data_IF_996908191079
#
_entry.id   IF_996908191079
#
_cell.length_a   1.000
_cell.length_b   1.000
_cell.length_c   1.000
_cell.angle_alpha   90.00
_cell.angle_beta   90.00
_cell.angle_gamma   90.00
#
_symmetry.space_group_name_H-M   'P 1'
#
loop_
_entity.id
_entity.type
_entity.pdbx_description
1 polymer ?
#
# COMPACT_ATOMS: atom_id res chain seq x y z
N UNK A 1 31.63 28.88 -40.01
CA UNK A 1 30.15 29.48 -38.44
C UNK A 1 30.39 27.57 -38.08
N UNK A 2 30.82 27.73 -37.22
CA UNK A 2 30.38 26.25 -36.33
C UNK A 2 28.41 25.91 -36.09
N UNK A 3 28.79 24.83 -36.76
CA UNK A 3 26.99 24.60 -36.37
C UNK A 3 26.47 24.44 -34.96
N UNK A 4 26.07 24.92 -34.16
CA UNK A 4 25.47 24.45 -33.10
C UNK A 4 24.91 23.07 -33.48
N UNK A 5 25.58 22.21 -33.08
CA UNK A 5 25.14 20.88 -32.40
C UNK A 5 23.89 21.00 -31.34
N UNK A 6 22.95 20.60 -32.39
CA UNK A 6 21.69 20.63 -30.79
C UNK A 6 21.85 20.02 -29.94
N UNK A 7 21.62 20.07 -29.05
CA UNK A 7 21.56 19.16 -27.75
C UNK A 7 21.04 17.66 -27.31
N UNK A 8 21.57 16.99 -27.35
CA UNK A 8 20.90 15.35 -27.43
C UNK A 8 20.25 15.28 -26.25
N UNK A 9 19.14 14.56 -26.39
CA UNK A 9 18.31 14.27 -25.15
C UNK A 9 18.41 12.93 -24.47
N UNK A 10 18.75 13.39 -22.89
CA UNK A 10 19.52 12.32 -22.27
C UNK A 10 17.83 11.32 -21.54
N UNK A 11 18.25 10.40 -22.47
CA UNK A 11 17.28 9.16 -21.39
C UNK A 11 17.90 9.15 -20.31
N UNK A 12 17.45 8.70 -19.34
CA UNK A 12 18.09 8.04 -18.01
C UNK A 12 16.65 7.27 -17.53
N UNK A 13 17.71 6.02 -17.15
CA UNK A 13 16.83 4.57 -16.73
C UNK A 13 17.76 4.36 -15.43
N UNK A 14 17.16 3.53 -14.87
CA UNK A 14 17.44 2.90 -13.45
C UNK A 14 16.59 1.86 -13.29
N UNK A 15 17.82 0.52 -13.44
CA UNK A 15 16.96 -1.06 -13.59
C UNK A 15 17.49 -0.96 -11.97
N UNK A 16 16.45 -1.37 -11.20
CA UNK A 16 15.97 -2.21 -10.37
C UNK A 16 16.09 -3.55 -9.89
N UNK A 17 16.60 -4.30 -8.83
CA UNK A 17 16.73 -5.53 -8.57
C UNK A 17 16.11 -6.61 -8.86
N UNK A 18 14.37 -6.42 -9.15
CA UNK A 18 13.33 -6.69 -9.58
C UNK A 18 13.12 -6.51 -10.44
N UNK A 19 13.84 -6.25 -11.74
CA UNK A 19 13.63 -6.01 -13.32
C UNK A 19 14.47 -7.21 -13.75
N UNK A 20 14.10 -7.82 -13.96
CA UNK A 20 14.77 -9.62 -15.25
C UNK A 20 15.53 -8.78 -16.39
N UNK A 21 15.80 -9.54 -16.94
CA UNK A 21 16.06 -8.96 -18.50
C UNK A 21 15.57 -8.38 -19.50
N UNK A 22 13.78 -8.97 -19.49
CA UNK A 22 12.72 -8.70 -20.65
C UNK A 22 12.37 -7.53 -19.43
N UNK A 23 12.04 -7.01 -18.46
CA UNK A 23 11.55 -6.18 -18.14
C UNK A 23 12.13 -4.72 -18.20
N UNK A 24 13.54 -4.70 -18.00
CA UNK A 24 14.16 -3.70 -17.73
C UNK A 24 14.58 -3.71 -19.80
N UNK A 25 14.96 -4.45 -20.18
CA UNK A 25 14.64 -4.53 -22.09
C UNK A 25 13.74 -3.86 -22.47
N UNK A 26 12.53 -3.83 -22.09
CA UNK A 26 10.72 -3.59 -22.87
C UNK A 26 10.95 -2.00 -22.61
N UNK A 27 11.32 -1.64 -20.93
CA UNK A 27 11.35 -0.29 -20.32
C UNK A 27 11.99 0.82 -21.03
N UNK A 28 13.17 0.16 -21.86
CA UNK A 28 14.35 0.97 -22.51
C UNK A 28 13.82 1.11 -23.46
N UNK A 29 13.58 0.26 -24.08
CA UNK A 29 13.48 0.21 -25.64
C UNK A 29 11.82 1.15 -25.54
N UNK A 30 10.73 0.73 -24.96
CA UNK A 30 9.65 1.75 -24.71
C UNK A 30 10.16 3.68 -24.78
N UNK A 31 11.13 4.04 -23.48
CA UNK A 31 12.02 5.20 -23.53
C UNK A 31 12.20 5.66 -24.93
N UNK A 32 13.06 4.54 -25.49
CA UNK A 32 13.75 4.89 -27.12
C UNK A 32 12.33 5.50 -27.65
N UNK A 33 11.82 4.59 -27.98
CA UNK A 33 9.89 4.75 -28.81
C UNK A 33 9.36 6.33 -28.79
N UNK A 34 9.25 6.20 -27.46
CA UNK A 34 9.29 7.37 -26.83
C UNK A 34 9.68 8.78 -26.94
N UNK A 35 11.19 8.62 -27.03
CA UNK A 35 11.80 9.76 -27.33
C UNK A 35 11.57 10.25 -28.44
N UNK A 36 12.18 9.32 -29.76
CA UNK A 36 11.87 9.29 -31.08
C UNK A 36 10.42 10.01 -31.71
N UNK A 37 9.25 9.84 -30.67
CA UNK A 37 7.58 10.30 -31.48
C UNK A 37 7.94 11.68 -30.66
N UNK A 38 8.37 12.23 -29.63
CA UNK A 38 8.30 13.26 -29.39
C UNK A 38 9.58 14.23 -29.93
N UNK A 39 10.70 13.81 -30.02
CA UNK A 39 11.76 14.49 -30.41
C UNK A 39 12.29 13.74 -31.89
N UNK A 40 11.58 13.66 -33.28
CA UNK A 40 12.50 13.59 -33.55
C UNK A 40 13.52 13.39 -34.30
N UNK A 41 14.04 12.91 -34.84
CA UNK A 41 15.57 12.73 -35.31
C UNK A 41 16.58 13.18 -34.43
N UNK A 42 16.15 13.91 -33.30
CA UNK A 42 17.21 14.35 -32.27
C UNK A 42 18.36 13.58 -31.72
N UNK A 43 19.23 13.65 -31.51
CA UNK A 43 20.74 12.97 -30.74
C UNK A 43 19.84 12.30 -29.70
N UNK A 44 19.93 11.13 -29.04
CA UNK A 44 19.87 10.69 -27.78
C UNK A 44 21.09 10.12 -27.23
N UNK A 45 21.39 10.72 -25.86
CA UNK A 45 21.93 9.01 -25.28
C UNK A 45 21.53 8.71 -24.19
N UNK A 46 21.65 7.20 -23.86
CA UNK A 46 21.52 6.58 -22.42
C UNK A 46 22.06 6.90 -21.18
N UNK A 47 21.54 6.75 -20.44
CA UNK A 47 22.68 7.07 -18.83
C UNK A 47 21.64 5.82 -18.35
N UNK A 48 22.26 5.01 -18.02
CA UNK A 48 22.32 3.54 -17.29
C UNK A 48 22.67 3.45 -16.52
N UNK A 49 21.73 2.93 -14.74
CA UNK A 49 22.13 2.79 -13.68
C UNK A 49 21.42 1.77 -13.18
N UNK A 50 22.13 0.26 -13.00
CA UNK A 50 21.61 -1.14 -12.23
C UNK A 50 22.20 -0.73 -10.85
N UNK A 51 21.20 -1.32 -9.90
CA UNK A 51 21.05 -1.58 -8.50
C UNK A 51 20.54 -3.06 -8.14
N UNK A 52 21.72 -3.77 -7.14
CA UNK A 52 21.49 -4.90 -7.07
C UNK A 52 22.01 -5.37 -8.36
N UNK A 53 21.62 -6.90 -8.81
CA UNK A 53 22.16 -7.67 -9.89
C UNK A 53 23.73 -8.40 -9.74
N UNK A 54 24.40 -8.81 -8.72
CA UNK A 54 25.25 -9.03 -8.40
C UNK A 54 25.47 -10.33 -8.09
N UNK A 55 26.53 -11.05 -8.88
CA UNK A 55 27.15 -12.41 -8.28
C UNK A 55 27.92 -12.62 -7.37
N UNK A 56 28.12 -13.54 -6.82
CA UNK A 56 28.71 -14.01 -5.89
C UNK A 56 30.38 -13.49 -6.00
N UNK A 57 30.50 -13.20 -7.00
CA UNK A 57 31.90 -12.72 -7.21
C UNK A 57 32.05 -11.06 -7.42
N UNK A 58 30.97 -10.67 -7.37
CA UNK A 58 30.57 -9.16 -7.20
C UNK A 58 30.61 -8.54 -8.45
N UNK A 59 30.57 -9.30 -9.89
CA UNK A 59 30.21 -8.64 -10.92
C UNK A 59 28.79 -9.04 -11.21
N UNK A 60 28.04 -8.32 -12.34
CA UNK A 60 26.94 -8.35 -12.70
C UNK A 60 26.35 -10.13 -13.25
N UNK A 61 25.04 -10.32 -12.78
CA UNK A 61 24.38 -11.40 -12.77
C UNK A 61 24.55 -11.85 -14.35
N UNK A 62 24.14 -12.71 -14.56
CA UNK A 62 24.09 -13.38 -16.15
C UNK A 62 22.79 -12.39 -16.77
N UNK A 63 21.72 -11.93 -16.24
CA UNK A 63 20.91 -10.94 -16.84
C UNK A 63 21.20 -9.37 -17.34
N UNK A 64 21.89 -8.66 -16.37
CA UNK A 64 22.25 -7.53 -16.52
C UNK A 64 23.33 -7.37 -16.98
N UNK A 65 24.30 -8.71 -17.18
CA UNK A 65 25.43 -8.94 -18.20
C UNK A 65 24.97 -9.14 -19.53
N UNK A 66 23.93 -9.42 -19.65
CA UNK A 66 23.28 -9.87 -21.41
C UNK A 66 22.38 -8.28 -21.69
N UNK A 67 22.16 -7.90 -21.03
CA UNK A 67 21.59 -6.74 -20.76
C UNK A 67 22.32 -5.62 -21.28
N UNK A 68 23.64 -5.33 -21.10
CA UNK A 68 24.76 -4.90 -21.53
C UNK A 68 25.45 -5.15 -22.99
N UNK A 69 25.50 -5.98 -22.57
CA UNK A 69 26.28 -6.37 -23.50
C UNK A 69 25.43 -7.15 -25.15
N UNK A 70 24.43 -7.40 -24.85
CA UNK A 70 24.13 -8.41 -26.40
C UNK A 70 22.94 -7.70 -26.25
N UNK A 71 21.86 -6.95 -25.75
CA UNK A 71 20.89 -6.16 -26.12
C UNK A 71 21.66 -5.13 -26.25
N UNK A 72 22.21 -3.93 -25.32
CA UNK A 72 21.92 -2.30 -25.45
C UNK A 72 23.08 -2.81 -26.48
N UNK A 73 24.25 -2.66 -26.61
CA UNK A 73 25.41 -2.76 -26.74
C UNK A 73 25.63 -3.18 -28.62
N UNK A 74 24.78 -4.59 -28.84
CA UNK A 74 24.37 -5.95 -29.41
C UNK A 74 23.53 -4.90 -30.40
N UNK A 75 22.01 -4.54 -29.98
CA UNK A 75 21.38 -4.24 -30.94
C UNK A 75 20.49 -2.90 -30.16
N UNK A 76 20.52 -1.98 -29.26
CA UNK A 76 20.02 -0.57 -29.25
C UNK A 76 21.12 0.13 -29.70
N UNK A 77 22.54 -0.17 -29.95
CA UNK A 77 23.35 1.05 -30.13
C UNK A 77 23.33 1.66 -31.21
N UNK A 78 23.06 0.86 -32.75
CA UNK A 78 22.64 1.95 -33.53
C UNK A 78 21.41 2.87 -33.16
N UNK A 79 20.76 3.24 -32.60
CA UNK A 79 19.75 3.67 -32.27
C UNK A 79 19.88 5.25 -31.50
N UNK A 80 20.83 5.37 -30.89
CA UNK A 80 22.06 6.28 -29.88
C UNK A 80 23.23 6.31 -30.56
N UNK A 81 23.25 7.88 -29.80
CA UNK A 81 24.84 8.58 -30.30
C UNK A 81 25.52 8.29 -29.61
N UNK A 82 24.88 8.15 -27.87
CA UNK A 82 25.74 7.83 -26.73
C UNK A 82 25.47 6.85 -26.01
N UNK A 83 26.18 5.90 -24.79
CA UNK A 83 25.46 4.67 -24.32
C UNK A 83 26.21 4.77 -23.03
N UNK A 84 26.17 5.34 -21.84
CA UNK A 84 26.41 5.37 -20.58
C UNK A 84 26.06 4.08 -19.96
N UNK A 85 26.44 2.92 -19.64
CA UNK A 85 26.53 1.78 -19.08
C UNK A 85 27.56 1.71 -17.90
N UNK A 86 26.73 0.73 -16.93
CA UNK A 86 27.76 0.59 -15.73
C UNK A 86 29.28 0.39 -16.10
N UNK A 87 28.70 -0.83 -17.10
CA UNK A 87 29.94 -1.54 -17.67
C UNK A 87 31.52 -0.94 -19.02
N UNK A 88 30.73 0.40 -19.06
CA UNK A 88 31.75 1.73 -19.71
C UNK A 88 30.70 2.44 -20.67
N UNK A 89 31.27 3.59 -21.17
CA UNK A 89 30.66 4.63 -22.34
C UNK A 89 30.81 3.87 -23.44
N UNK A 90 30.08 3.85 -24.39
CA UNK A 90 30.18 3.99 -25.54
C UNK A 90 29.47 4.82 -26.34
N UNK A 91 30.88 5.02 -27.53
CA UNK A 91 29.89 5.99 -28.61
C UNK A 91 29.58 5.58 -30.03
N UNK A 92 28.28 6.25 -30.69
CA UNK A 92 27.95 5.45 -31.95
C UNK A 92 29.07 6.01 -33.27
N UNK A 93 29.91 5.90 -33.62
CA UNK A 93 30.35 6.40 -34.74
C UNK A 93 29.94 5.78 -36.39
N UNK A 94 28.72 5.38 -36.16
CA UNK A 94 28.14 4.94 -37.50
C UNK A 94 26.63 5.80 -37.75
N UNK A 95 26.74 7.23 -36.65
CA UNK A 95 25.66 7.79 -36.83
C UNK A 95 23.98 7.18 -36.20
N UNK A 96 23.73 7.77 -35.76
CA UNK A 96 22.17 7.47 -34.95
C UNK A 96 21.42 6.92 -35.50
N UNK A 97 20.58 5.84 -35.80
CA UNK A 97 19.18 5.17 -36.96
C UNK A 97 18.18 5.86 -36.39
N UNK A 98 16.96 6.48 -37.22
CA UNK A 98 15.83 6.91 -36.77
C UNK A 98 14.78 6.31 -36.64
N UNK A 99 14.81 5.07 -37.77
CA UNK A 99 13.79 4.05 -38.04
C UNK A 99 13.56 2.76 -37.05
N UNK A 100 12.72 3.47 -35.64
CA UNK A 100 12.93 2.34 -35.02
C UNK A 100 11.50 1.77 -35.47
N UNK A 101 11.49 0.40 -34.76
CA UNK A 101 10.07 -0.44 -34.61
C UNK A 101 9.32 0.18 -33.67
N UNK A 102 8.02 -0.40 -34.04
CA UNK A 102 7.10 0.75 -32.71
C UNK A 102 6.60 -0.46 -31.72
N UNK A 103 6.83 -1.72 -32.26
CA UNK A 103 6.49 -2.59 -31.13
C UNK A 103 7.80 -3.81 -31.18
N UNK A 104 8.56 -4.30 -29.80
CA UNK A 104 9.67 -5.13 -29.97
C UNK A 104 9.32 -6.53 -28.92
N UNK A 105 8.69 -7.57 -29.29
CA UNK A 105 8.55 -8.70 -29.05
C UNK A 105 10.28 -9.25 -28.42
N UNK A 106 9.76 -9.53 -27.12
CA UNK A 106 10.86 -10.21 -26.21
C UNK A 106 10.92 -11.38 -25.50
N UNK A 107 11.17 -12.65 -25.51
CA UNK A 107 10.99 -14.02 -25.24
C UNK A 107 12.31 -14.49 -24.30
N UNK A 108 11.89 -15.28 -23.28
CA UNK A 108 12.73 -16.09 -22.65
C UNK A 108 12.58 -17.50 -23.18
N UNK A 109 13.32 -18.26 -23.77
CA UNK A 109 12.94 -19.71 -23.85
C UNK A 109 12.95 -20.82 -22.34
N UNK A 110 13.38 -19.99 -20.92
CA UNK A 110 13.86 -20.50 -19.93
C UNK A 110 12.97 -19.88 -19.35
N UNK A 111 11.27 -19.39 -18.68
CA UNK A 111 10.73 -19.17 -17.61
C UNK A 111 10.74 -20.36 -16.76
N UNK A 112 11.82 -20.01 -16.20
CA UNK A 112 11.51 -20.47 -14.93
C UNK A 112 11.22 -19.05 -14.46
N UNK A 113 9.72 -19.06 -14.11
CA UNK A 113 9.02 -17.69 -12.79
C UNK A 113 10.24 -17.72 -12.01
N UNK A 114 11.04 -16.82 -11.82
CA UNK A 114 12.12 -17.03 -10.83
C UNK A 114 11.20 -16.49 -10.00
N UNK A 115 10.85 -16.86 -8.78
CA UNK A 115 9.78 -16.81 -7.62
C UNK A 115 10.50 -15.18 -6.76
N UNK A 116 11.72 -14.95 -7.30
CA UNK A 116 12.56 -13.56 -6.89
C UNK A 116 11.26 -12.35 -6.56
N UNK A 117 10.32 -12.48 -7.46
CA UNK A 117 8.69 -11.17 -7.73
C UNK A 117 8.00 -11.91 -6.72
N UNK A 118 8.27 -12.90 -5.98
CA UNK A 118 7.49 -13.67 -4.65
C UNK A 118 8.09 -13.32 -3.52
N UNK A 119 9.32 -13.28 -3.33
CA UNK A 119 10.45 -12.51 -2.73
C UNK A 119 9.95 -11.18 -1.58
N UNK A 120 10.13 -11.06 -0.40
CA UNK A 120 9.69 -9.88 -0.20
C UNK A 120 10.48 -8.36 -0.41
N UNK A 121 10.16 -7.88 -0.99
CA UNK A 121 11.00 -6.81 -1.71
C UNK A 121 11.45 -5.40 -0.86
N UNK A 122 12.82 -5.81 -0.06
CA UNK A 122 12.40 -4.31 0.78
C UNK A 122 13.87 -3.41 0.00
N UNK A 123 13.31 -2.29 -0.13
CA UNK A 123 13.78 -1.23 -1.04
C UNK A 123 15.49 -0.77 0.11
N UNK A 124 16.44 -0.81 -0.19
CA UNK A 124 17.70 -0.70 1.12
C UNK A 124 17.73 1.20 0.92
N UNK A 125 16.75 1.42 1.99
CA UNK A 125 16.60 3.38 2.37
C UNK A 125 17.21 3.48 3.40
N UNK A 126 17.69 4.18 4.30
CA UNK A 126 18.32 4.37 5.25
C UNK A 126 17.40 4.15 6.53
N UNK A 127 16.03 3.70 6.55
CA UNK A 127 14.80 3.04 7.51
C UNK A 127 14.45 1.98 7.37
N UNK A 128 15.01 1.01 6.51
CA UNK A 128 14.51 -0.16 6.12
C UNK A 128 15.45 -1.51 6.72
N UNK A 129 16.92 -0.99 7.55
CA UNK A 129 17.64 -1.52 7.85
C UNK A 129 16.65 -2.80 9.08
N UNK A 130 15.94 -2.50 10.06
CA UNK A 130 15.08 -3.31 10.37
C UNK A 130 14.60 -4.27 10.32
N UNK A 131 13.65 -3.94 9.21
CA UNK A 131 13.30 -4.70 8.06
C UNK A 131 13.91 -5.99 7.21
N UNK A 132 15.26 -5.53 7.06
CA UNK A 132 16.54 -6.45 7.02
C UNK A 132 17.30 -7.56 7.51
N UNK A 133 16.93 -7.43 8.89
CA UNK A 133 17.40 -8.10 9.78
C UNK A 133 16.50 -9.71 9.68
N UNK A 134 17.54 -10.79 10.02
CA UNK A 134 17.08 -12.14 9.40
C UNK A 134 15.90 -12.41 9.85
N UNK A 135 15.55 -12.45 10.89
CA UNK A 135 14.73 -13.27 11.65
C UNK A 135 13.43 -12.10 11.57
N UNK A 136 13.61 -10.63 11.37
CA UNK A 136 12.47 -9.76 11.09
C UNK A 136 12.12 -10.04 9.39
N UNK A 137 13.09 -10.20 8.45
CA UNK A 137 12.42 -10.62 7.32
C UNK A 137 12.01 -12.02 6.48
N UNK A 138 12.30 -12.81 7.46
CA UNK A 138 11.61 -13.95 7.83
C UNK A 138 10.05 -14.24 8.42
N UNK A 139 9.92 -13.39 9.17
CA UNK A 139 8.72 -13.11 9.95
C UNK A 139 7.87 -12.23 8.43
N UNK A 140 8.30 -11.24 8.18
CA UNK A 140 7.39 -10.29 7.16
C UNK A 140 7.08 -11.42 6.00
N UNK A 141 7.69 -12.01 5.41
CA UNK A 141 8.13 -13.26 4.43
C UNK A 141 6.44 -14.25 4.32
N UNK A 142 6.60 -14.33 5.87
CA UNK A 142 5.46 -15.89 6.19
C UNK A 142 4.22 -14.45 6.16
N UNK A 143 4.30 -13.27 6.72
CA UNK A 143 3.35 -12.38 6.96
C UNK A 143 2.81 -12.26 5.73
N UNK A 144 3.54 -11.45 4.78
CA UNK A 144 2.77 -11.39 3.28
C UNK A 144 2.27 -12.17 3.07
N UNK A 145 2.68 -13.78 2.79
CA UNK A 145 2.04 -15.08 2.31
C UNK A 145 0.17 -15.09 2.96
N UNK A 146 0.54 -14.99 4.16
CA UNK A 146 -0.65 -15.18 4.98
C UNK A 146 -2.01 -14.02 4.50
N UNK A 147 -1.44 -12.44 4.28
CA UNK A 147 -2.05 -11.24 4.15
C UNK A 147 -2.51 -11.24 2.35
N UNK A 148 -1.87 -11.57 1.50
CA UNK A 148 -2.17 -12.05 0.22
C UNK A 148 -3.32 -12.85 0.32
N UNK A 149 -3.03 -14.50 0.64
CA UNK A 149 -4.05 -15.07 0.99
C UNK A 149 -5.43 -14.83 1.30
N UNK A 150 -5.23 -13.81 2.39
CA UNK A 150 -6.36 -12.82 2.99
C UNK A 150 -6.73 -11.55 1.75
N UNK A 151 -5.81 -10.98 0.83
CA UNK A 151 -6.46 -10.62 -0.23
C UNK A 151 -7.14 -11.00 -1.49
N UNK A 152 -7.14 -11.72 -1.66
CA UNK A 152 -7.93 -12.26 -2.49
C UNK A 152 -9.05 -13.25 -1.99
N UNK A 153 -9.24 -13.11 -0.76
CA UNK A 153 -10.59 -14.31 -0.54
C UNK A 153 -11.68 -12.70 -0.74
N UNK A 154 -12.76 -13.65 -1.34
CA UNK A 154 -14.39 -13.33 -1.60
C UNK A 154 -14.88 -12.64 -0.09
N UNK A 155 -14.82 -11.64 0.51
CA UNK A 155 -15.99 -11.26 1.55
C UNK A 155 -17.62 -11.68 1.01
N UNK A 156 -18.00 -12.41 1.79
CA UNK A 156 -19.40 -12.50 1.52
C UNK A 156 -20.12 -11.26 2.36
N UNK A 157 -21.38 -10.53 1.98
CA UNK A 157 -22.14 -10.20 2.73
C UNK A 157 -23.03 -11.28 4.16
N UNK A 158 -23.14 -10.64 4.94
CA UNK A 158 -23.47 -11.35 6.50
C UNK A 158 -24.79 -11.66 6.07
N UNK A 159 -25.38 -12.62 6.05
CA UNK A 159 -27.02 -13.07 6.31
C UNK A 159 -27.57 -12.71 7.45
N UNK A 160 -28.40 -11.30 6.88
CA UNK A 160 -29.82 -10.96 8.05
C UNK A 160 -29.72 -10.01 8.38
N UNK A 161 -28.61 -9.38 8.68
CA UNK A 161 -28.58 -7.48 8.68
C UNK A 161 -28.21 -6.45 7.93
N UNK A 162 -27.21 -7.22 6.98
CA UNK A 162 -26.38 -6.56 5.78
C UNK A 162 -27.50 -6.32 4.37
N UNK A 163 -28.19 -6.23 4.32
CA UNK A 163 -29.56 -6.38 3.01
C UNK A 163 -28.88 -5.74 1.97
N UNK A 164 -27.91 -4.72 2.17
CA UNK A 164 -27.19 -3.87 0.79
C UNK A 164 -25.88 -4.03 0.53
N UNK A 165 -24.97 -4.52 1.39
CA UNK A 165 -23.60 -5.33 1.10
C UNK A 165 -23.01 -4.55 1.63
N UNK A 166 -23.58 -3.91 2.64
CA UNK A 166 -22.40 -2.68 3.18
C UNK A 166 -20.97 -3.19 3.93
N UNK A 167 -21.49 -4.26 4.77
CA UNK A 167 -20.10 -5.14 5.31
C UNK A 167 -19.43 -5.67 4.12
N UNK A 168 -19.90 -6.26 3.01
CA UNK A 168 -19.13 -6.97 2.11
C UNK A 168 -18.15 -5.50 1.76
N UNK A 169 -18.50 -4.79 1.13
CA UNK A 169 -17.89 -3.48 0.66
C UNK A 169 -16.80 -2.59 1.62
N UNK A 170 -17.16 -3.02 2.81
CA UNK A 170 -16.27 -2.31 3.73
C UNK A 170 -15.00 -3.45 4.04
N UNK A 171 -14.99 -4.53 3.71
CA UNK A 171 -14.52 -5.82 3.80
C UNK A 171 -13.47 -5.77 2.52
N UNK A 172 -13.76 -5.11 1.71
CA UNK A 172 -12.54 -4.97 0.42
C UNK A 172 -12.20 -3.69 0.52
N UNK A 173 -12.42 -2.99 1.30
CA UNK A 173 -11.81 -1.41 1.81
C UNK A 173 -10.63 -2.03 2.54
N UNK A 174 -10.99 -2.75 3.58
CA UNK A 174 -9.98 -3.55 5.05
C UNK A 174 -8.97 -4.57 4.13
N UNK A 175 -9.17 -5.42 3.23
CA UNK A 175 -8.48 -6.07 2.62
C UNK A 175 -7.59 -4.98 1.87
N UNK A 176 -7.83 -3.73 0.97
CA UNK A 176 -6.80 -2.85 0.56
C UNK A 176 -5.76 -1.99 1.94
N UNK A 177 -6.64 -1.89 2.86
CA UNK A 177 -5.90 -0.74 3.88
C UNK A 177 -5.07 -1.84 4.07
N UNK A 178 -5.42 -3.03 4.55
CA UNK A 178 -4.32 -3.87 5.89
C UNK A 178 -2.74 -4.51 4.70
N UNK A 179 -3.31 -4.53 3.27
CA UNK A 179 -2.36 -4.93 2.36
C UNK A 179 -1.36 -3.26 2.24
N UNK A 180 -1.88 -2.27 1.65
CA UNK A 180 -1.25 -1.17 1.81
C UNK A 180 -0.17 -0.90 2.57
N UNK A 181 -1.15 -0.87 4.33
CA UNK A 181 -0.23 -0.77 5.74
C UNK A 181 1.24 -1.59 5.35
N UNK A 182 0.89 -2.84 5.37
CA UNK A 182 2.04 -3.65 5.64
C UNK A 182 3.13 -3.31 4.22
N UNK A 183 2.57 -2.95 2.62
CA UNK A 183 3.96 -2.49 1.99
C UNK A 183 4.40 -1.19 2.37
N UNK A 184 3.25 -0.42 2.86
CA UNK A 184 3.79 0.49 3.45
C UNK A 184 5.48 0.55 4.57
N UNK A 185 4.97 -0.43 5.59
CA UNK A 185 5.85 -1.37 6.35
C UNK A 185 7.47 -1.48 6.03
N UNK A 186 7.09 -2.62 4.86
CA UNK A 186 8.35 -3.06 3.98
C UNK A 186 8.81 -1.50 3.16
N UNK A 187 7.89 -0.87 2.77
CA UNK A 187 8.90 0.45 2.45
C UNK A 187 9.57 1.14 3.31
N UNK A 188 9.59 1.00 4.31
CA UNK A 188 10.17 1.95 5.46
C UNK A 188 9.27 3.79 5.79
N UNK A 189 8.33 3.48 5.01
CA UNK A 189 6.83 4.65 5.18
C UNK A 189 7.02 4.73 6.67
N UNK A 190 7.59 4.81 7.90
CA UNK A 190 6.88 4.74 9.10
C UNK A 190 5.68 5.86 9.22
N UNK A 191 5.49 6.72 8.86
CA UNK A 191 4.79 8.03 8.55
C UNK A 191 3.47 7.23 8.28
N UNK A 192 2.75 6.47 6.73
CA UNK A 192 2.12 5.71 6.41
C UNK A 192 1.81 5.16 7.05
N UNK A 193 2.54 4.06 7.90
CA UNK A 193 2.28 2.74 8.85
C UNK A 193 1.69 3.47 9.78
N UNK A 194 1.89 4.58 10.90
CA UNK A 194 1.53 4.85 12.16
C UNK A 194 -0.05 5.56 11.54
N UNK A 195 -0.30 6.30 10.54
CA UNK A 195 -1.71 7.09 10.48
C UNK A 195 -2.71 6.04 9.85
N UNK A 196 -2.10 4.88 8.93
CA UNK A 196 -2.79 3.33 8.95
C UNK A 196 -3.16 2.23 9.68
N UNK A 197 -2.20 2.59 10.74
CA UNK A 197 -2.49 1.59 11.97
C UNK A 197 -3.58 1.94 12.98
N UNK A 198 -3.77 3.52 12.77
CA UNK A 198 -4.58 4.33 13.38
C UNK A 198 -6.10 4.07 13.02
N UNK A 199 -5.96 3.93 11.75
CA UNK A 199 -7.24 3.92 10.84
C UNK A 199 -8.01 2.50 10.73
N UNK A 200 -7.03 1.46 10.86
CA UNK A 200 -6.91 0.03 10.92
C UNK A 200 -8.01 -0.20 12.42
N UNK A 201 -7.44 0.14 13.77
CA UNK A 201 -7.73 0.27 14.46
C UNK A 201 -9.13 0.85 15.19
N UNK A 202 -9.35 2.22 14.34
CA UNK A 202 -10.57 2.49 14.57
C UNK A 202 -11.36 1.75 13.96
N UNK A 203 -11.52 1.39 12.54
CA UNK A 203 -11.96 0.28 11.54
C UNK A 203 -12.53 -1.32 11.81
N UNK A 204 -11.45 -1.18 13.37
CA UNK A 204 -11.40 -2.97 14.12
C UNK A 204 -12.71 -2.41 14.82
N UNK A 205 -12.44 -1.46 15.65
CA UNK A 205 -13.32 -1.11 16.71
C UNK A 205 -14.96 -1.58 16.45
N UNK A 206 -15.66 0.31 15.30
CA UNK A 206 -16.45 -0.33 14.84
C UNK A 206 -17.04 -1.58 13.84
N UNK A 207 -15.94 -2.02 13.02
CA UNK A 207 -16.67 -3.66 12.61
C UNK A 207 -17.27 -4.45 13.48
N UNK A 208 -16.47 -4.79 14.90
CA UNK A 208 -16.54 -5.43 15.93
C UNK A 208 -17.78 -5.00 16.38
N UNK A 209 -18.07 -4.10 17.12
CA UNK A 209 -19.83 -3.68 17.67
C UNK A 209 -20.79 -3.58 16.67
N UNK A 210 -20.41 -3.72 14.96
CA UNK A 210 -21.57 -3.61 14.38
C UNK A 210 -21.77 -5.20 14.26
N UNK A 211 -20.65 -6.45 14.16
CA UNK A 211 -20.61 -7.63 14.07
C UNK A 211 -21.53 -8.25 15.57
N UNK A 212 -21.04 -7.23 16.55
CA UNK A 212 -21.46 -8.26 17.74
C UNK A 212 -22.96 -7.80 18.42
N UNK A 213 -23.25 -6.69 17.66
CA UNK A 213 -24.76 -6.18 17.25
C UNK A 213 -25.76 -6.65 16.91
N UNK A 214 -25.21 -6.86 15.69
CA UNK A 214 -25.89 -7.76 14.39
C UNK A 214 -27.34 -7.02 14.05
N UNK A 215 -27.71 -5.79 14.24
CA UNK A 215 -28.77 -4.37 13.81
C UNK A 215 -28.39 -4.15 12.64
N UNK A 216 -29.61 -3.98 11.70
CA UNK A 216 -29.37 -3.28 10.73
C UNK A 216 -30.13 -2.00 10.88
N UNK A 217 -30.69 -1.45 11.75
CA UNK A 217 -31.10 -0.01 11.95
C UNK A 217 -29.41 0.48 12.49
N UNK A 218 -28.64 -0.52 13.57
CA UNK A 218 -27.25 0.04 14.13
C UNK A 218 -26.21 0.48 12.13
N UNK A 219 -26.21 -0.19 11.01
CA UNK A 219 -25.70 -0.46 10.31
C UNK A 219 -26.29 0.62 8.95
N UNK A 220 -28.21 1.05 9.31
CA UNK A 220 -28.29 2.13 8.86
C UNK A 220 -27.96 3.80 9.33
N UNK A 221 -27.77 3.23 10.79
CA UNK A 221 -27.20 4.72 11.40
C UNK A 221 -25.98 5.26 10.82
N UNK A 222 -25.10 4.05 11.12
CA UNK A 222 -23.53 4.38 11.05
C UNK A 222 -23.58 4.80 9.36
N UNK A 223 -24.49 4.54 8.44
CA UNK A 223 -24.25 5.03 6.99
C UNK A 223 -24.98 6.29 6.41
N UNK A 224 -25.79 6.58 7.28
CA UNK A 224 -26.27 7.88 7.42
C UNK A 224 -25.28 8.43 7.80
N UNK A 225 -24.96 8.53 9.35
CA UNK A 225 -23.87 9.21 10.05
C UNK A 225 -23.14 9.45 9.64
N UNK A 226 -22.20 8.75 8.46
CA UNK A 226 -20.91 8.51 7.98
C UNK A 226 -21.37 9.77 6.72
N UNK A 227 -22.35 9.56 5.75
CA UNK A 227 -22.39 10.18 5.03
C UNK A 227 -22.63 11.73 5.15
N UNK A 228 -23.83 12.04 5.91
CA UNK A 228 -23.53 13.15 6.88
C UNK A 228 -22.35 13.78 7.01
N UNK A 229 -21.57 12.93 7.88
CA UNK A 229 -19.92 13.68 8.20
C UNK A 229 -19.41 13.96 7.06
N UNK A 230 -19.56 13.25 6.05
CA UNK A 230 -18.60 13.62 4.43
C UNK A 230 -19.24 15.13 3.82
N UNK A 231 -20.58 14.71 3.67
CA UNK A 231 -21.14 16.16 3.58
C UNK A 231 -20.51 17.75 3.76
N UNK A 232 -20.02 17.45 4.91
CA UNK A 232 -19.82 18.95 5.91
C UNK A 232 -18.34 19.39 5.08
N UNK A 233 -18.01 18.25 4.06
CA UNK A 233 -16.59 18.75 2.85
C UNK A 233 -16.69 19.13 2.33
N UNK A 234 -18.45 19.28 1.58
CA UNK A 234 -18.43 19.16 0.12
C UNK A 234 -19.30 20.57 -0.14
N UNK A 235 -18.83 20.74 -1.38
CA UNK A 235 -19.33 22.25 -2.03
C UNK A 235 -20.77 21.55 -2.24
N UNK A 236 -21.65 22.91 -2.43
CA UNK A 236 -23.33 23.53 -2.25
C UNK A 236 -23.91 22.36 -2.90
N UNK A 237 -23.21 21.79 -4.09
CA UNK A 237 -23.56 20.49 -5.23
C UNK A 237 -23.39 19.40 -4.30
N UNK A 238 -22.39 18.90 -3.99
CA UNK A 238 -22.03 17.75 -3.66
C UNK A 238 -22.58 17.87 -2.54
N UNK A 239 -23.13 18.60 -1.65
CA UNK A 239 -24.03 18.59 -0.17
C UNK A 239 -25.62 18.49 -0.13
N UNK A 240 -26.19 18.48 -2.24
CA UNK A 240 -27.19 18.68 -2.46
C UNK A 240 -27.78 17.49 -2.93
N UNK A 241 -26.57 16.58 -3.47
CA UNK A 241 -26.78 15.24 -3.95
C UNK A 241 -26.68 14.05 -3.03
N UNK A 242 -25.59 14.63 -1.89
CA UNK A 242 -25.79 13.67 -0.79
C UNK A 242 -27.09 13.51 -0.30
N UNK A 243 -27.94 14.75 0.04
CA UNK A 243 -29.19 14.56 0.92
C UNK A 243 -30.02 14.09 -0.48
N UNK A 244 -29.95 14.41 -1.45
CA UNK A 244 -31.43 13.66 -2.30
C UNK A 244 -30.78 11.99 -2.30
N UNK A 245 -29.83 11.90 -2.37
CA UNK A 245 -29.15 10.32 -1.92
C UNK A 245 -30.34 9.77 -0.82
N UNK A 246 -29.77 10.58 0.63
CA UNK A 246 -29.99 10.09 1.82
C UNK A 246 -31.71 10.06 2.01
N UNK A 247 -32.35 11.10 1.19
CA UNK A 247 -33.81 11.12 1.09
C UNK A 247 -34.47 9.91 0.15
N UNK A 248 -34.02 9.51 -0.64
CA UNK A 248 -34.05 8.73 -1.56
C UNK A 248 -33.80 7.02 -0.58
N UNK A 249 -32.88 6.97 0.37
CA UNK A 249 -32.56 5.94 1.18
C UNK A 249 -33.74 5.85 1.88
N UNK A 250 -34.00 6.59 3.17
CA UNK A 250 -34.78 6.87 3.70
C UNK A 250 -36.31 6.73 3.43
N UNK A 251 -36.93 6.83 2.58
CA UNK A 251 -37.65 6.41 1.55
C UNK A 251 -37.95 5.23 1.14
N UNK A 252 -37.32 4.64 0.93
CA UNK A 252 -37.10 2.99 0.57
C UNK A 252 -37.36 2.21 1.82
N UNK A 253 -36.23 2.81 3.00
CA UNK A 253 -36.57 1.91 4.11
C UNK A 253 -38.11 2.45 4.58
N UNK A 254 -38.63 2.82 4.92
CA UNK A 254 -40.12 3.96 5.30
C UNK A 254 -40.04 4.34 6.50
N UNK A 255 -38.74 4.95 6.27
CA UNK A 255 -38.66 5.94 7.62
C UNK A 255 -38.62 7.87 6.80
N UNK A 256 -39.07 8.67 7.67
CA UNK A 256 -39.37 10.12 7.79
C UNK A 256 -37.62 10.73 7.27
N UNK A 257 -37.03 11.00 6.65
CA UNK A 257 -35.53 11.08 6.41
C UNK A 257 -35.47 12.99 7.43
N UNK A 258 -36.21 13.66 7.33
CA UNK A 258 -36.04 14.47 8.61
C UNK A 258 -35.45 14.25 10.14
N UNK A 259 -36.42 13.34 10.64
CA UNK A 259 -35.59 12.67 11.71
C UNK A 259 -33.93 12.12 12.05
N UNK A 260 -33.36 11.75 10.95
CA UNK A 260 -31.83 11.55 10.94
C UNK A 260 -31.07 12.75 10.48
N UNK A 261 -31.86 14.24 10.28
CA UNK A 261 -31.16 15.15 9.85
C UNK A 261 -30.98 15.75 11.53
N UNK A 262 -32.21 15.70 11.82
CA UNK A 262 -31.96 16.32 13.61
C UNK A 262 -31.51 15.41 14.36
N UNK A 263 -30.86 13.91 14.44
CA UNK A 263 -30.35 13.30 15.10
C UNK A 263 -28.84 13.63 15.23
N UNK A 264 -28.39 12.85 13.58
CA UNK A 264 -26.92 13.72 13.35
C UNK A 264 -26.24 14.74 13.00
N UNK A 265 -27.58 15.57 12.11
CA UNK A 265 -26.71 17.24 11.71
C UNK A 265 -26.17 17.93 13.26
N UNK A 266 -25.92 17.83 14.40
CA UNK A 266 -25.47 18.51 15.07
C UNK A 266 -24.51 17.31 15.98
N UNK A 267 -24.39 16.32 15.44
CA UNK A 267 -23.47 15.26 16.10
C UNK A 267 -22.44 15.13 15.72
N UNK A 268 -21.19 14.75 16.23
CA UNK A 268 -20.15 14.14 16.13
C UNK A 268 -20.19 12.57 15.35
N UNK A 269 -18.72 12.10 14.50
CA UNK A 269 -18.81 11.06 13.56
C UNK A 269 -19.24 10.04 14.53
N UNK A 270 -19.23 9.59 15.73
CA UNK A 270 -19.77 8.60 16.79
C UNK A 270 -21.13 8.35 17.12
N UNK A 271 -22.04 9.73 16.21
CA UNK A 271 -23.34 9.95 16.93
C UNK A 271 -24.29 8.52 16.90
N UNK A 272 -23.80 7.78 15.85
CA UNK A 272 -24.61 6.47 15.37
C UNK A 272 -24.56 5.55 16.53
N UNK A 273 -23.61 5.69 17.52
CA UNK A 273 -23.36 4.76 18.81
C UNK A 273 -24.47 4.77 19.87
N UNK A 274 -25.17 6.32 19.75
CA UNK A 274 -25.93 6.56 21.19
C UNK A 274 -26.70 6.16 21.67
N UNK A 275 -27.13 5.33 20.61
CA UNK A 275 -28.32 4.41 21.38
C UNK A 275 -27.27 2.99 21.60
N UNK A 276 -26.45 2.52 21.51
CA UNK A 276 -26.26 1.56 21.93
C UNK A 276 -25.25 1.56 23.00
N UNK A 277 -24.61 2.58 23.43
CA UNK A 277 -23.41 2.86 24.21
C UNK A 277 -24.30 3.98 25.48
N UNK A 278 -25.71 4.34 25.14
CA UNK A 278 -26.51 4.84 26.04
C UNK A 278 -26.01 6.09 26.29
N UNK A 279 -25.31 7.08 25.25
CA UNK A 279 -24.51 8.03 25.96
C UNK A 279 -24.65 9.50 24.61
N UNK A 280 -25.29 10.50 25.06
CA UNK A 280 -25.80 11.60 24.53
C UNK A 280 -24.49 12.15 23.48
N UNK A 281 -23.55 12.41 23.48
CA UNK A 281 -21.83 12.72 23.09
C UNK A 281 -21.14 11.02 23.46
N UNK A 282 -20.51 10.45 22.54
CA UNK A 282 -19.98 9.13 22.42
C UNK A 282 -18.96 9.38 21.73
N UNK A 283 -17.55 9.21 22.10
CA UNK A 283 -16.25 9.05 22.13
C UNK A 283 -15.59 8.14 21.57
N UNK A 284 -14.63 8.11 21.00
CA UNK A 284 -13.70 6.87 20.21
C UNK A 284 -13.33 5.48 21.29
N UNK A 285 -13.16 6.72 22.43
CA UNK A 285 -12.64 5.60 24.00
C UNK A 285 -14.06 5.05 24.59
N UNK A 286 -15.28 5.64 24.58
CA UNK A 286 -16.31 5.04 24.52
C UNK A 286 -16.78 3.59 23.82
N UNK A 287 -16.57 3.83 22.41
CA UNK A 287 -16.69 2.84 21.56
C UNK A 287 -15.56 1.76 22.02
N UNK A 288 -14.23 1.76 22.94
CA UNK A 288 -13.37 1.19 23.21
C UNK A 288 -13.44 0.54 24.21
N UNK A 289 -14.15 1.20 25.54
CA UNK A 289 -14.78 0.45 26.71
C UNK A 289 -16.00 -0.07 26.60
N UNK A 290 -16.93 0.23 25.56
CA UNK A 290 -18.35 -1.39 25.43
C UNK A 290 -17.56 -2.37 24.64
N UNK A 291 -16.37 -2.30 24.08
CA UNK A 291 -16.11 -3.71 23.71
C UNK A 291 -15.15 -4.55 24.67
N UNK A 292 -15.33 -3.77 26.25
CA UNK A 292 -14.52 -4.05 27.24
C UNK A 292 -13.02 -4.12 26.95
N UNK A 293 -12.33 -3.42 26.20
CA UNK A 293 -10.84 -3.89 25.62
C UNK A 293 -10.57 -2.41 25.81
N UNK A 294 -9.74 -1.89 27.14
CA UNK A 294 -9.55 -0.32 27.56
C UNK A 294 -8.47 -0.34 26.55
N UNK A 295 -7.36 -1.90 26.55
CA UNK A 295 -5.89 -1.62 26.34
C UNK A 295 -6.00 -1.13 24.77
N UNK A 296 -7.09 -1.32 23.67
CA UNK A 296 -7.21 -0.99 22.31
C UNK A 296 -6.98 1.03 22.25
N UNK A 297 -7.69 1.73 23.35
CA UNK A 297 -7.80 2.83 23.53
C UNK A 297 -6.29 3.59 23.44
N UNK A 298 -5.26 3.08 24.31
CA UNK A 298 -3.92 2.63 24.91
C UNK A 298 -3.03 3.16 23.22
N UNK A 299 -3.01 1.65 22.82
CA UNK A 299 -2.45 1.43 21.13
C UNK A 299 -3.19 2.37 20.12
N UNK A 300 -4.29 2.50 20.16
CA UNK A 300 -5.18 3.76 19.43
C UNK A 300 -4.16 5.23 19.40
N UNK A 301 -4.03 6.06 20.53
CA UNK A 301 -3.39 7.06 21.42
C UNK A 301 -1.83 6.69 21.09
N UNK A 302 -1.13 5.73 21.13
CA UNK A 302 0.27 5.16 20.78
C UNK A 302 0.35 5.54 19.23
N UNK A 303 -0.45 5.32 18.63
CA UNK A 303 -0.48 5.14 16.79
C UNK A 303 -0.90 6.46 16.76
N UNK A 304 -1.59 7.47 17.17
CA UNK A 304 -1.84 9.02 16.74
C UNK A 304 -0.85 10.25 17.34
N UNK A 305 -0.03 9.67 18.50
CA UNK A 305 1.29 10.57 19.24
C UNK A 305 1.80 10.71 18.08
N UNK A 306 2.15 9.56 17.10
CA UNK A 306 3.21 9.71 16.09
C UNK A 306 2.99 11.07 15.10
N UNK A 307 1.63 10.83 14.55
CA UNK A 307 1.16 11.87 13.44
C UNK A 307 1.19 13.40 13.85
N UNK A 308 0.16 13.19 15.28
CA UNK A 308 -0.15 14.52 16.21
C UNK A 308 0.59 15.47 17.17
N UNK A 309 1.77 14.34 17.56
CA UNK A 309 2.92 14.78 18.99
C UNK A 309 3.43 16.06 18.16
N UNK A 310 3.55 17.31 18.59
CA UNK A 310 4.90 18.38 17.80
C UNK A 310 6.03 18.47 18.88
N UNK A 311 6.20 17.51 19.44
CA UNK A 311 7.50 17.16 20.66
C UNK A 311 9.04 16.52 19.35
N UNK A 312 9.88 16.73 19.50
CA UNK A 312 11.24 16.76 19.01
C UNK A 312 10.75 14.75 19.08
N UNK A 313 11.01 14.22 20.58
CA UNK A 313 10.59 12.51 20.69
C UNK A 313 9.80 11.88 19.90
N UNK A 314 8.33 12.45 20.38
CA UNK A 314 7.26 11.64 19.07
C UNK A 314 7.79 11.94 17.36
N UNK A 315 9.15 13.16 16.90
CA UNK A 315 9.10 13.00 15.79
C UNK A 315 10.21 12.04 15.18
N UNK A 316 11.18 12.01 16.23
CA UNK A 316 12.54 11.31 16.14
C UNK A 316 13.21 10.23 15.84
N UNK A 317 12.39 9.94 17.49
CA UNK A 317 12.82 8.57 18.43
C UNK A 317 11.66 7.21 17.31
N UNK A 318 10.85 7.40 16.78
CA UNK A 318 10.16 6.59 15.83
C UNK A 318 11.43 5.98 14.63
N UNK A 319 12.16 6.97 14.49
CA UNK A 319 13.09 6.50 13.37
C UNK A 319 14.69 6.23 13.87
N UNK A 320 15.01 6.27 15.19
CA UNK A 320 16.17 6.22 15.89
C UNK A 320 15.89 4.38 16.28
N UNK A 321 15.57 4.06 16.97
CA UNK A 321 15.70 2.78 17.47
C UNK A 321 15.03 1.67 16.96
N UNK A 322 15.72 0.12 17.04
CA UNK A 322 14.64 -1.18 16.61
C UNK A 322 13.41 -1.24 17.73
N UNK A 323 13.49 -0.81 18.76
CA UNK A 323 12.68 -0.93 19.53
C UNK A 323 11.08 -0.34 19.07
N UNK A 324 11.31 1.04 18.67
CA UNK A 324 10.51 2.02 18.11
C UNK A 324 9.75 1.00 16.77
N UNK A 325 10.92 0.80 15.75
CA UNK A 325 10.23 0.19 14.81
C UNK A 325 9.17 -1.17 15.02
N UNK A 326 10.16 -1.79 15.81
CA UNK A 326 9.18 -3.05 16.27
C UNK A 326 7.87 -3.19 16.99
N UNK A 327 7.39 -1.75 17.84
CA UNK A 327 6.75 -1.61 18.24
C UNK A 327 5.63 -1.32 17.13
N UNK A 328 6.02 -0.65 16.07
CA UNK A 328 5.04 -0.40 14.73
C UNK A 328 4.50 -1.82 14.01
N UNK A 329 5.61 -2.56 13.88
CA UNK A 329 5.23 -3.80 13.51
C UNK A 329 4.25 -4.53 14.07
N UNK A 330 4.46 -4.60 15.65
CA UNK A 330 3.68 -5.17 16.23
C UNK A 330 2.89 -4.81 16.77
N UNK A 331 2.01 -3.69 16.48
CA UNK A 331 0.39 -3.01 16.23
C UNK A 331 0.25 -3.35 15.33
N UNK A 332 0.81 -2.97 14.32
CA UNK A 332 0.20 -3.28 12.61
C UNK A 332 -0.29 -4.73 12.64
N UNK A 333 0.45 -5.52 12.77
CA UNK A 333 0.35 -7.03 12.73
C UNK A 333 -0.93 -7.52 14.07
N UNK A 334 -0.61 -6.91 14.70
CA UNK A 334 -1.89 -7.22 15.78
C UNK A 334 -3.36 -6.70 15.81
N UNK A 335 -3.39 -5.83 14.81
CA UNK A 335 -5.03 -5.37 14.22
C UNK A 335 -5.13 -5.65 12.81
N UNK A 336 -4.06 -5.90 12.01
CA UNK A 336 -4.45 -7.04 11.08
C UNK A 336 -4.72 -8.22 11.04
N UNK A 337 -4.51 -9.02 12.13
CA UNK A 337 -5.15 -10.60 12.53
C UNK A 337 -6.49 -10.46 13.67
N UNK A 338 -6.31 -9.40 14.44
CA UNK A 338 -7.54 -8.62 15.14
C UNK A 338 -8.68 -8.28 14.07
N UNK A 339 -8.45 -7.80 12.98
CA UNK A 339 -9.67 -7.23 11.82
C UNK A 339 -9.84 -8.82 11.11
N UNK A 340 -8.80 -9.65 10.66
CA UNK A 340 -9.26 -10.66 9.49
C UNK A 340 -9.78 -11.88 10.54
N UNK A 341 -10.11 -11.41 11.85
CA UNK A 341 -10.42 -12.61 11.76
C UNK A 341 -12.03 -12.11 12.52
N UNK A 342 -12.55 -10.85 12.14
CA UNK A 342 -13.58 -10.27 11.90
C UNK A 342 -14.45 -11.26 11.07
N UNK A 343 -14.09 -11.59 10.08
CA UNK A 343 -14.29 -12.20 8.47
C UNK A 343 -14.55 -13.63 8.57
N UNK A 344 -15.52 -14.21 8.52
CA UNK A 344 -15.70 -16.16 8.45
C UNK A 344 -14.72 -16.65 7.80
N UNK A 345 -14.54 -16.20 6.52
CA UNK A 345 -13.27 -16.42 5.41
C UNK A 345 -11.84 -17.22 6.08
N UNK A 346 -11.68 -15.90 7.02
CA UNK A 346 -10.38 -16.06 7.74
C UNK A 346 -10.24 -17.24 8.39
N UNK A 347 -11.17 -18.33 8.88
CA UNK A 347 -11.12 -19.05 9.76
C UNK A 347 -9.76 -20.25 9.45
N UNK A 348 -9.53 -20.50 7.96
CA UNK A 348 -8.52 -20.91 7.40
C UNK A 348 -7.40 -20.90 7.33
N UNK A 349 -7.03 -19.30 7.88
CA UNK A 349 -5.85 -18.71 8.45
C UNK A 349 -5.58 -19.16 9.31
N UNK A 350 -6.69 -19.49 10.59
CA UNK A 350 -5.98 -19.09 11.94
C UNK A 350 -5.01 -20.02 12.11
N UNK A 351 -4.71 -21.23 11.84
CA UNK A 351 -3.44 -21.46 12.88
C UNK A 351 -2.46 -20.81 11.99
N UNK A 352 -2.05 -20.57 10.99
CA UNK A 352 -1.10 -19.52 10.29
C UNK A 352 -0.99 -18.13 11.07
N UNK A 353 -2.00 -17.53 11.33
CA UNK A 353 -1.95 -16.48 11.70
C UNK A 353 -1.53 -16.45 13.86
N UNK A 354 -2.05 -17.29 14.17
CA UNK A 354 -1.75 -18.17 15.48
C UNK A 354 0.00 -18.22 15.57
N UNK A 355 1.05 -19.38 14.48
CA UNK A 355 2.48 -18.99 14.14
C UNK A 355 2.84 -17.68 14.27
N UNK A 356 2.11 -16.87 13.57
CA UNK A 356 3.04 -15.51 13.06
C UNK A 356 2.62 -14.86 14.56
N UNK A 357 1.61 -14.73 15.39
CA UNK A 357 1.87 -14.37 16.35
C UNK A 357 2.64 -14.46 17.15
N UNK A 358 3.07 -15.66 18.16
CA UNK A 358 4.08 -16.51 18.07
C UNK A 358 5.20 -16.11 18.10
N UNK A 359 5.34 -15.92 16.18
CA UNK A 359 6.95 -15.54 16.32
C UNK A 359 6.98 -14.26 16.25
N UNK A 360 6.17 -13.58 16.31
CA UNK A 360 6.32 -11.74 16.26
C UNK A 360 6.19 -11.39 17.68
N UNK A 361 6.09 -11.93 18.96
CA UNK A 361 6.33 -12.00 20.29
C UNK A 361 7.72 -12.65 20.40
N UNK A 362 7.74 -13.73 19.92
CA UNK A 362 9.48 -13.88 19.95
C UNK A 362 10.49 -13.06 19.77
N UNK A 363 10.17 -12.03 18.34
CA UNK A 363 10.84 -11.17 18.22
C UNK A 363 11.04 -9.68 19.01
N UNK A 364 10.00 -9.85 20.30
CA UNK A 364 10.12 -8.79 21.21
C UNK A 364 11.76 -9.51 21.94
N UNK A 365 11.74 -10.71 21.97
CA UNK A 365 13.50 -10.89 22.99
C UNK A 365 14.22 -10.02 22.42
N UNK A 366 14.32 -10.09 20.92
CA UNK A 366 15.47 -9.28 20.59
C UNK A 366 15.31 -7.64 20.29
N UNK A 367 14.20 -7.48 20.07
CA UNK A 367 13.72 -5.82 19.79
C UNK A 367 12.65 -4.99 20.75
N UNK A 368 12.16 -5.59 21.75
CA UNK A 368 10.76 -5.08 22.58
C UNK A 368 11.69 -4.40 23.64
#
# INVERSE_FOLDING_TARGET
>A
MKEKREKAVAIYHRIMRRENFETAAKDIFHLLVETQKEEPGRPRSLYLDIDGHRNEAGGFDKDMLELQKEFLLGFLAPYFTELHLPLGTVINKKGQNNDIMDELEIFSAEDKKEDSLHELYMENYENTEFMSEKDVYAFLKKASKVLKKFGDMDIQAEDGYDPHGWMSGWGKYIQNLITELFNSFIHGNLLSVSAMTRALIESYVYLRILKEERSEELLHDWCICSLMSGMKRMDEKGKKQISDIIENYCRKAGAEGEDYFLRFGKGNQNSWLTNVIQKKQVTFRDACEYLKEPEIYQDFQSASAFVHGQDIISKIVPFTFYHSIYQKLYLMMLYSFKTMRLYAESERLEGEMIELEKELNGLAENYA
#
